data_IF_619701426188
#
_entry.id   IF_619701426188
#
_cell.length_a   1.000
_cell.length_b   1.000
_cell.length_c   1.000
_cell.angle_alpha   90.00
_cell.angle_beta   90.00
_cell.angle_gamma   90.00
#
_symmetry.space_group_name_H-M   'P 1'
#
loop_
_entity.id
_entity.type
_entity.pdbx_description
1 polymer ?
#
# COMPACT_ATOMS: atom_id res chain seq x y z
N UNK A 1 -25.44 20.90 -19.19
CA UNK A 1 -23.94 20.22 -18.74
C UNK A 1 -23.60 21.38 -17.47
N UNK A 2 -23.47 22.53 -17.70
CA UNK A 2 -22.66 23.25 -16.38
C UNK A 2 -23.48 22.76 -15.26
N UNK A 3 -24.78 22.96 -15.25
CA UNK A 3 -25.68 22.64 -13.80
C UNK A 3 -25.81 21.10 -13.01
N UNK A 4 -24.80 20.08 -14.14
CA UNK A 4 -25.44 18.59 -13.03
C UNK A 4 -24.61 19.00 -12.53
N UNK A 5 -24.16 18.22 -10.87
CA UNK A 5 -23.51 18.05 -9.51
C UNK A 5 -22.61 17.05 -10.42
N UNK A 6 -21.46 17.26 -10.43
CA UNK A 6 -20.19 16.29 -10.27
C UNK A 6 -19.81 15.97 -8.76
N UNK A 7 -19.55 14.98 -8.94
CA UNK A 7 -19.32 14.10 -7.14
C UNK A 7 -18.25 14.55 -6.98
N UNK A 8 -17.28 15.08 -7.26
CA UNK A 8 -16.00 15.94 -6.67
C UNK A 8 -15.95 17.19 -7.25
N UNK A 9 -14.85 18.01 -6.56
CA UNK A 9 -14.41 19.26 -6.26
C UNK A 9 -13.18 19.65 -6.06
N UNK A 10 -12.54 19.73 -7.59
CA UNK A 10 -11.03 19.88 -8.14
C UNK A 10 -10.46 21.14 -7.54
N UNK A 11 -9.00 20.69 -7.14
CA UNK A 11 -8.75 22.54 -6.96
C UNK A 11 -7.23 22.10 -7.97
N UNK A 12 -6.42 23.27 -7.94
CA UNK A 12 -5.37 23.15 -8.84
C UNK A 12 -4.58 22.95 -7.68
N UNK A 13 -3.51 21.59 -8.60
CA UNK A 13 -2.35 21.12 -7.75
C UNK A 13 -1.27 21.01 -8.77
N UNK A 14 0.04 21.92 -8.60
CA UNK A 14 1.31 21.63 -9.45
C UNK A 14 1.98 20.77 -9.02
N UNK A 15 2.03 20.02 -10.22
CA UNK A 15 3.38 18.47 -9.75
C UNK A 15 4.58 19.34 -10.14
N UNK A 16 5.56 18.68 -9.23
CA UNK A 16 7.23 18.58 -9.52
C UNK A 16 7.44 18.42 -11.13
N UNK A 17 8.71 19.24 -11.07
CA UNK A 17 9.20 18.63 -12.24
C UNK A 17 9.46 17.23 -12.83
N UNK A 18 8.96 16.17 -13.43
CA UNK A 18 8.67 15.09 -13.94
C UNK A 18 9.97 14.93 -14.95
N UNK A 19 11.39 14.44 -14.26
CA UNK A 19 12.46 14.03 -14.88
C UNK A 19 12.38 13.62 -16.34
N UNK A 20 13.94 14.27 -17.19
CA UNK A 20 13.60 12.74 -18.18
C UNK A 20 13.53 11.82 -18.53
N UNK A 21 13.55 10.91 -19.12
CA UNK A 21 13.69 9.29 -19.10
C UNK A 21 15.10 8.90 -19.53
N UNK A 22 16.17 9.77 -18.51
CA UNK A 22 17.04 9.56 -19.16
C UNK A 22 18.11 9.05 -17.68
N UNK A 23 19.22 8.65 -18.08
CA UNK A 23 19.60 7.91 -16.80
C UNK A 23 19.73 7.08 -15.86
N UNK A 24 18.92 7.23 -14.80
CA UNK A 24 18.37 5.96 -13.97
C UNK A 24 17.03 5.93 -14.15
N UNK A 25 16.72 6.68 -15.04
CA UNK A 25 15.02 6.71 -15.71
C UNK A 25 14.99 6.46 -17.44
N UNK A 26 16.18 5.99 -17.84
CA UNK A 26 16.33 5.58 -18.91
C UNK A 26 15.28 4.09 -19.66
N UNK A 27 14.69 3.76 -20.40
CA UNK A 27 14.50 2.86 -20.75
C UNK A 27 15.52 1.70 -20.73
N UNK A 28 14.94 0.37 -20.40
CA UNK A 28 16.03 -1.03 -20.23
C UNK A 28 15.29 -1.80 -20.47
N UNK A 29 15.80 -3.05 -20.50
CA UNK A 29 15.56 -4.31 -20.55
C UNK A 29 15.73 -5.39 -19.43
N UNK A 30 16.02 -4.63 -18.27
CA UNK A 30 16.51 -5.48 -17.13
C UNK A 30 15.23 -6.58 -16.80
N UNK A 31 13.86 -6.42 -17.13
CA UNK A 31 12.70 -7.04 -16.29
C UNK A 31 11.90 -7.90 -18.03
N UNK A 32 13.10 -7.95 -19.18
CA UNK A 32 12.94 -8.81 -20.17
C UNK A 32 12.83 -10.81 -20.08
N UNK A 33 13.55 -10.49 -19.16
CA UNK A 33 13.92 -11.99 -19.35
C UNK A 33 12.54 -12.90 -17.84
N UNK A 34 11.70 -11.86 -17.67
CA UNK A 34 10.79 -12.16 -16.29
C UNK A 34 10.16 -13.28 -16.84
N UNK A 35 9.82 -14.20 -15.79
CA UNK A 35 8.97 -15.63 -16.00
C UNK A 35 7.48 -15.59 -14.93
N UNK A 36 6.51 -15.62 -15.86
CA UNK A 36 5.46 -15.96 -15.08
C UNK A 36 4.99 -17.25 -14.34
N UNK A 37 5.29 -16.83 -13.25
CA UNK A 37 4.98 -18.33 -12.48
C UNK A 37 3.55 -18.79 -12.08
N UNK A 38 2.57 -17.88 -12.15
CA UNK A 38 1.30 -17.76 -12.21
C UNK A 38 0.46 -17.27 -13.21
N UNK A 39 -0.84 -17.82 -14.05
CA UNK A 39 -1.69 -17.54 -14.62
C UNK A 39 -3.29 -17.90 -14.79
N UNK A 40 -3.88 -17.30 -15.38
CA UNK A 40 -5.68 -17.21 -14.59
C UNK A 40 -6.24 -16.82 -13.37
N UNK A 41 -5.21 -15.34 -12.91
CA UNK A 41 -5.01 -15.12 -12.29
C UNK A 41 -5.38 -13.33 -12.54
N UNK A 42 -6.56 -12.80 -12.04
CA UNK A 42 -7.12 -11.14 -12.56
C UNK A 42 -6.55 -10.64 -11.16
N UNK A 43 -5.87 -9.17 -12.08
CA UNK A 43 -5.43 -8.08 -11.14
C UNK A 43 -5.03 -8.49 -9.80
N UNK A 44 -3.91 -9.45 -9.82
CA UNK A 44 -2.68 -9.73 -8.50
C UNK A 44 -2.17 -8.12 -8.43
N UNK A 45 -2.10 -7.73 -7.29
CA UNK A 45 -1.30 -6.56 -6.66
C UNK A 45 -0.43 -6.52 -6.01
N UNK A 46 -0.19 -7.11 -4.31
CA UNK A 46 0.86 -7.53 -4.09
C UNK A 46 1.51 -9.17 -3.92
N UNK A 47 2.66 -9.11 -2.99
CA UNK A 47 3.21 -10.20 -3.39
C UNK A 47 3.87 -10.76 -1.76
N UNK A 48 3.79 -11.49 -1.40
CA UNK A 48 4.62 -11.75 0.32
C UNK A 48 4.58 -13.47 0.48
N UNK A 49 5.44 -13.74 0.97
CA UNK A 49 6.11 -15.10 1.55
C UNK A 49 5.74 -15.41 2.57
N UNK A 50 4.65 -16.98 3.00
CA UNK A 50 4.50 -17.27 4.07
C UNK A 50 5.34 -18.49 4.84
N UNK A 51 5.57 -17.89 6.21
CA UNK A 51 6.56 -18.91 6.92
C UNK A 51 6.26 -20.60 6.39
N UNK A 52 5.76 -20.74 5.63
CA UNK A 52 5.62 -22.03 4.88
C UNK A 52 6.22 -22.42 3.15
N UNK A 53 7.27 -21.24 3.52
CA UNK A 53 7.46 -21.39 1.97
C UNK A 53 6.54 -21.01 0.42
N UNK A 54 5.19 -20.69 1.10
CA UNK A 54 4.20 -20.24 0.14
C UNK A 54 4.30 -18.90 -0.25
N UNK A 55 4.09 -18.37 -1.56
CA UNK A 55 3.97 -16.76 -2.14
C UNK A 55 2.27 -16.73 -2.02
N UNK A 56 1.78 -15.51 -1.67
CA UNK A 56 0.47 -15.11 -1.00
C UNK A 56 0.27 -13.69 -2.25
N UNK A 57 -0.89 -13.99 -2.77
CA UNK A 57 -1.68 -12.31 -3.32
C UNK A 57 -2.97 -12.45 -3.50
N UNK A 58 -3.27 -10.57 -3.13
CA UNK A 58 -4.81 -10.70 -3.29
C UNK A 58 -4.80 -10.14 -4.85
N UNK A 59 -6.55 -10.48 -5.20
CA UNK A 59 -6.83 -10.54 -6.24
C UNK A 59 -7.99 -9.93 -6.49
N UNK A 60 -8.70 -9.46 -8.02
CA UNK A 60 -9.75 -8.40 -7.61
C UNK A 60 -11.05 -8.93 -6.78
N UNK A 61 -11.12 -10.09 -7.38
CA UNK A 61 -12.87 -10.62 -6.80
C UNK A 61 -12.81 -11.09 -5.27
N UNK A 62 -11.48 -10.42 -4.91
CA UNK A 62 -11.72 -10.66 -2.99
C UNK A 62 -10.60 -12.05 -2.76
N UNK A 63 -10.33 -13.04 -3.53
CA UNK A 63 -9.78 -14.15 -3.35
C UNK A 63 -8.02 -13.65 -2.50
N UNK A 64 -7.39 -14.33 -1.61
CA UNK A 64 -6.15 -14.38 -1.49
C UNK A 64 -5.70 -15.70 -2.05
N UNK A 65 -4.86 -15.87 -2.96
CA UNK A 65 -4.43 -17.35 -3.75
C UNK A 65 -2.75 -17.49 -2.95
N UNK A 66 -2.47 -18.55 -3.20
CA UNK A 66 -1.21 -18.90 -2.58
C UNK A 66 -0.78 -19.94 -3.75
N UNK A 67 0.61 -20.41 -4.09
CA UNK A 67 1.33 -20.77 -4.54
C UNK A 67 2.72 -21.06 -4.50
N UNK A 68 3.50 -22.33 -4.82
CA UNK A 68 4.95 -22.39 -4.72
C UNK A 68 5.61 -21.75 -5.33
N UNK A 69 7.14 -21.60 -5.02
CA UNK A 69 8.40 -20.38 -5.42
C UNK A 69 8.32 -20.99 -7.24
N UNK A 70 7.60 -21.87 -7.46
CA UNK A 70 8.11 -22.04 -8.88
C UNK A 70 6.91 -22.43 -9.87
N UNK A 71 5.82 -21.68 -9.30
CA UNK A 71 4.44 -21.55 -9.69
C UNK A 71 3.63 -22.55 -9.43
N UNK A 72 3.84 -24.00 -8.98
CA UNK A 72 2.91 -25.06 -8.78
C UNK A 72 2.19 -24.54 -7.89
N UNK A 73 0.83 -25.80 -7.77
CA UNK A 73 0.07 -25.96 -6.82
C UNK A 73 -0.80 -24.48 -6.20
N UNK A 74 -1.08 -23.58 -7.45
CA UNK A 74 -1.81 -22.36 -6.95
C UNK A 74 -3.34 -23.08 -6.60
N UNK A 75 -3.86 -22.63 -5.23
CA UNK A 75 -5.19 -22.41 -4.92
C UNK A 75 -5.39 -21.39 -4.03
N UNK A 76 -6.64 -21.27 -3.62
CA UNK A 76 -7.29 -20.30 -3.23
C UNK A 76 -7.10 -20.42 -1.52
N UNK A 77 -5.84 -19.65 -0.99
CA UNK A 77 -5.96 -19.44 0.54
C UNK A 77 -7.36 -19.52 1.13
N UNK A 78 -7.98 -17.84 1.03
CA UNK A 78 -9.32 -17.27 1.70
C UNK A 78 -9.95 -16.44 0.84
N UNK A 79 -10.77 -15.95 1.37
CA UNK A 79 -11.92 -14.99 0.67
C UNK A 79 -12.19 -14.13 1.30
N UNK A 80 -11.84 -12.73 1.19
CA UNK A 80 -12.03 -11.64 1.92
C UNK A 80 -13.14 -10.76 2.09
N UNK A 81 -13.71 -10.90 1.19
CA UNK A 81 -14.94 -10.53 0.44
C UNK A 81 -14.90 -8.98 0.46
N UNK A 82 -13.73 -8.42 0.14
CA UNK A 82 -13.59 -6.83 0.22
C UNK A 82 -12.37 -7.29 -1.02
N UNK A 83 -11.22 -6.07 -1.20
CA UNK A 83 -10.56 -5.73 -2.14
C UNK A 83 -9.07 -6.54 -1.28
N UNK A 84 -8.31 -7.46 -1.28
CA UNK A 84 -6.86 -7.46 -0.55
C UNK A 84 -6.21 -6.73 -1.56
N UNK A 85 -4.95 -6.07 -1.05
CA UNK A 85 -3.51 -5.26 -1.79
C UNK A 85 -2.71 -5.79 -0.85
N UNK A 86 -1.96 -4.46 -0.51
CA UNK A 86 -0.73 -4.65 0.38
C UNK A 86 -0.51 -5.82 1.83
N UNK A 87 -0.12 -6.67 1.98
CA UNK A 87 -0.16 -7.69 2.79
C UNK A 87 1.32 -8.26 3.33
N UNK A 88 1.34 -8.60 4.67
CA UNK A 88 2.33 -9.06 5.28
C UNK A 88 2.28 -10.55 6.22
N UNK A 89 2.56 -11.04 6.91
CA UNK A 89 2.75 -12.07 7.54
C UNK A 89 3.42 -11.72 8.76
N UNK A 90 2.59 -11.89 10.12
CA UNK A 90 2.83 -11.50 11.39
C UNK A 90 4.17 -12.38 12.19
N UNK A 91 5.07 -11.97 13.25
CA UNK A 91 5.47 -13.31 13.89
C UNK A 91 4.78 -13.92 14.40
N UNK A 92 4.20 -13.90 14.41
CA UNK A 92 2.77 -15.25 14.82
C UNK A 92 2.44 -15.96 13.79
N UNK A 93 2.67 -15.65 12.56
CA UNK A 93 2.21 -16.43 11.37
C UNK A 93 0.68 -16.28 10.75
N UNK A 94 0.51 -14.92 11.20
CA UNK A 94 -0.66 -14.57 11.04
C UNK A 94 -0.52 -14.13 9.40
N UNK A 95 -1.50 -13.78 8.36
CA UNK A 95 -1.49 -12.65 7.12
C UNK A 95 -2.33 -11.82 7.52
N UNK A 96 -1.22 -10.89 7.63
CA UNK A 96 -2.09 -8.88 7.71
C UNK A 96 -2.20 -8.31 6.49
N UNK A 97 -3.70 -8.04 6.21
CA UNK A 97 -3.48 -7.56 4.85
C UNK A 97 -4.62 -6.19 4.98
N UNK A 98 -3.90 -5.34 4.19
CA UNK A 98 -4.79 -3.84 3.63
C UNK A 98 -5.80 -4.30 2.70
N UNK A 99 -6.88 -4.27 3.18
CA UNK A 99 -8.34 -4.38 2.04
C UNK A 99 -8.67 -3.27 1.98
N UNK A 100 -8.86 -2.84 0.90
CA UNK A 100 -9.52 -1.19 0.24
C UNK A 100 -10.90 -0.96 0.58
N UNK A 101 -11.60 -2.43 1.09
CA UNK A 101 -13.25 -2.15 1.04
C UNK A 101 -13.43 -2.58 3.12
N UNK A 102 -12.58 -3.49 3.56
CA UNK A 102 -12.73 -4.02 4.12
C UNK A 102 -12.17 -3.32 5.57
N UNK A 103 -10.78 -2.74 5.76
CA UNK A 103 -9.51 -2.41 6.64
C UNK A 103 -8.69 -3.12 6.65
N UNK A 104 -8.26 -2.91 7.31
CA UNK A 104 -7.07 -4.28 7.90
C UNK A 104 -7.55 -4.92 8.80
N UNK A 105 -6.77 -6.06 8.12
CA UNK A 105 -7.46 -7.75 8.61
C UNK A 105 -6.24 -8.43 9.03
N UNK A 106 -7.18 -9.34 9.64
CA UNK A 106 -5.87 -10.58 10.16
C UNK A 106 -6.18 -11.61 10.01
N UNK A 107 -5.80 -12.77 9.37
CA UNK A 107 -5.77 -13.80 8.68
C UNK A 107 -5.32 -14.83 9.49
N UNK A 108 -5.68 -15.89 10.05
CA UNK A 108 -4.82 -16.90 10.71
C UNK A 108 -4.94 -18.30 9.77
N UNK A 109 -3.87 -18.48 10.06
CA UNK A 109 -2.79 -20.16 9.47
C UNK A 109 -4.81 -21.18 9.42
N UNK A 110 -5.76 -21.11 9.72
CA UNK A 110 -7.05 -21.95 9.68
C UNK A 110 -7.82 -20.88 8.60
N UNK A 111 -7.65 -19.70 8.26
CA UNK A 111 -8.59 -19.04 7.10
C UNK A 111 -9.42 -18.12 8.13
N UNK A 112 -9.53 -17.98 9.53
CA UNK A 112 -10.18 -17.17 10.26
C UNK A 112 -10.17 -15.93 9.74
N UNK A 113 -10.96 -14.82 9.71
CA UNK A 113 -10.72 -13.96 9.39
C UNK A 113 -11.13 -12.69 10.74
N UNK A 114 -10.50 -11.96 10.80
CA UNK A 114 -10.31 -11.09 12.16
C UNK A 114 -10.29 -9.69 11.49
N UNK A 115 -11.66 -8.61 11.45
CA UNK A 115 -11.03 -6.91 11.37
C UNK A 115 -10.06 -6.36 12.57
N UNK A 116 -9.25 -6.00 12.25
CA UNK A 116 -8.12 -5.20 13.05
C UNK A 116 -8.82 -4.04 13.18
N UNK A 117 -8.66 -3.15 11.96
CA UNK A 117 -9.12 -1.75 11.91
C UNK A 117 -9.95 -1.48 10.98
N UNK A 118 -11.29 -1.14 10.86
CA UNK A 118 -12.01 -0.16 9.51
C UNK A 118 -12.60 0.90 9.82
N UNK A 119 -12.50 1.65 11.00
CA UNK A 119 -13.11 2.57 11.54
C UNK A 119 -11.61 3.53 12.43
N UNK A 120 -12.18 4.62 11.82
CA UNK A 120 -11.34 5.77 12.76
C UNK A 120 -11.53 6.73 13.21
N UNK A 121 -12.04 7.55 14.36
CA UNK A 121 -12.94 8.12 14.73
C UNK A 121 -14.09 8.61 14.24
N UNK A 122 -14.84 7.07 14.45
CA UNK A 122 -16.21 6.86 14.01
C UNK A 122 -16.36 7.14 12.37
N UNK A 123 -15.59 7.22 11.61
CA UNK A 123 -15.45 7.19 9.70
C UNK A 123 -15.12 5.74 10.07
N UNK A 124 -16.05 5.18 8.88
CA UNK A 124 -15.13 3.82 7.90
C UNK A 124 -13.88 4.54 7.13
N UNK A 125 -12.60 3.91 7.70
CA UNK A 125 -11.71 3.64 6.54
C UNK A 125 -12.00 2.79 4.98
N UNK A 126 -12.04 3.66 4.15
CA UNK A 126 -12.75 4.14 2.75
C UNK A 126 -11.77 3.28 1.83
N UNK A 127 -10.28 3.21 2.08
CA UNK A 127 -9.22 2.78 0.84
C UNK A 127 -7.88 2.55 1.81
N UNK A 128 -8.03 1.37 2.42
CA UNK A 128 -6.45 0.65 2.69
C UNK A 128 -6.22 0.02 2.17
N UNK A 129 -4.86 0.60 1.70
CA UNK A 129 -4.24 0.24 0.69
C UNK A 129 -2.39 -0.46 0.77
N UNK A 130 -1.89 -0.27 1.80
CA UNK A 130 -0.47 -0.97 2.09
C UNK A 130 -0.07 -0.63 2.99
N UNK A 131 0.43 -1.87 3.65
CA UNK A 131 1.23 -1.80 5.26
C UNK A 131 2.89 -2.56 5.29
N UNK A 132 3.23 -1.99 6.44
CA UNK A 132 4.47 -2.76 7.00
C UNK A 132 4.13 -3.16 8.38
N UNK A 133 5.54 -4.20 8.77
CA UNK A 133 5.20 -4.65 9.95
C UNK A 133 6.53 -4.09 10.77
N UNK A 134 6.43 -3.33 11.68
CA UNK A 134 7.96 -3.79 12.68
C UNK A 134 7.73 -4.79 13.78
N UNK A 135 9.51 -5.21 14.09
CA UNK A 135 10.15 -6.14 14.49
C UNK A 135 9.28 -6.27 16.15
N UNK A 136 8.79 -5.49 16.55
CA UNK A 136 7.92 -5.51 17.77
C UNK A 136 6.00 -5.77 16.95
N UNK A 137 5.50 -5.97 16.05
CA UNK A 137 4.30 -6.39 16.22
C UNK A 137 3.65 -5.17 15.55
N UNK A 138 3.91 -4.01 16.09
CA UNK A 138 2.99 -2.84 15.38
C UNK A 138 2.96 -2.62 13.74
N UNK A 139 1.83 -2.52 13.22
CA UNK A 139 1.55 -2.75 11.95
C UNK A 139 1.37 -1.02 11.48
N UNK A 140 2.04 -0.19 10.30
CA UNK A 140 2.12 0.58 9.80
C UNK A 140 1.26 0.58 8.36
N UNK A 141 0.38 1.17 8.13
CA UNK A 141 -0.74 1.13 6.80
C UNK A 141 -1.22 2.33 6.26
N UNK A 142 -1.54 2.54 5.31
CA UNK A 142 -1.72 3.62 4.64
C UNK A 142 -3.38 3.56 3.95
N UNK A 143 -4.32 4.78 4.20
CA UNK A 143 -5.65 4.71 3.95
C UNK A 143 -5.82 5.68 2.83
N UNK A 144 -6.03 5.30 1.31
CA UNK A 144 -5.33 6.36 0.06
C UNK A 144 -6.27 7.47 0.19
N UNK A 145 -7.61 7.37 0.51
CA UNK A 145 -8.69 8.41 0.20
C UNK A 145 -9.66 8.31 1.48
N UNK A 146 -10.10 9.53 2.19
CA UNK A 146 -11.36 9.36 3.05
C UNK A 146 -12.50 9.71 2.19
N UNK A 147 -12.60 9.88 0.99
CA UNK A 147 -13.64 10.38 0.41
C UNK A 147 -13.87 9.59 -0.96
N UNK A 148 -13.08 8.87 -1.69
CA UNK A 148 -13.73 7.80 -2.52
C UNK A 148 -13.21 6.54 -2.10
N UNK A 149 -14.30 5.60 -2.61
CA UNK A 149 -13.54 4.33 -2.17
C UNK A 149 -13.53 3.43 -3.59
N UNK A 150 -13.02 2.13 -3.34
CA UNK A 150 -12.58 1.16 -4.30
C UNK A 150 -13.43 1.98 -5.27
N UNK A 151 -14.21 2.03 -6.12
CA UNK A 151 -15.23 2.12 -7.23
C UNK A 151 -15.15 3.37 -7.66
N UNK A 152 -14.77 4.35 -6.56
CA UNK A 152 -14.73 5.76 -7.34
C UNK A 152 -13.60 6.46 -7.41
N UNK A 153 -12.07 5.44 -6.88
CA UNK A 153 -11.07 6.12 -6.33
C UNK A 153 -10.30 6.88 -7.52
N UNK A 154 -10.80 6.77 -8.82
CA UNK A 154 -9.87 7.63 -10.08
C UNK A 154 -10.55 9.44 -10.09
N UNK A 155 -11.87 9.21 -9.62
CA UNK A 155 -11.90 10.91 -9.00
C UNK A 155 -11.08 11.52 -8.29
N UNK A 156 -10.14 10.81 -7.29
CA UNK A 156 -9.03 11.41 -6.37
C UNK A 156 -8.11 12.22 -7.40
N UNK A 157 -7.77 11.29 -8.23
CA UNK A 157 -6.67 11.63 -9.36
C UNK A 157 -7.28 13.46 -10.25
N UNK A 158 -8.75 12.98 -10.28
CA UNK A 158 -9.70 14.68 -10.57
C UNK A 158 -9.31 15.11 -10.31
N UNK A 159 -10.07 15.08 -8.67
CA UNK A 159 -10.05 16.50 -7.83
C UNK A 159 -9.00 17.07 -7.31
N UNK A 160 -7.79 15.94 -7.27
CA UNK A 160 -6.50 16.62 -6.56
C UNK A 160 -6.34 17.13 -4.96
N UNK A 161 -7.42 16.64 -4.36
CA UNK A 161 -7.54 16.97 -3.14
C UNK A 161 -6.84 15.93 -2.06
N UNK A 162 -5.85 16.12 -1.17
CA UNK A 162 -5.26 15.53 -0.62
C UNK A 162 -6.16 15.25 0.63
N UNK A 163 -6.55 13.46 0.62
CA UNK A 163 -7.34 13.11 1.83
C UNK A 163 -6.57 11.97 2.46
N UNK A 164 -5.48 11.29 1.96
CA UNK A 164 -4.73 10.10 2.20
C UNK A 164 -4.52 10.58 3.44
N UNK A 165 -4.07 9.17 3.92
CA UNK A 165 -3.44 9.34 5.47
C UNK A 165 -2.35 8.11 6.05
N UNK A 166 -1.46 8.52 6.95
CA UNK A 166 -0.92 7.53 7.61
C UNK A 166 -1.11 7.00 8.80
N UNK A 167 -0.88 5.49 9.25
CA UNK A 167 -2.01 5.30 10.28
C UNK A 167 -0.99 4.22 11.34
N UNK A 168 -1.03 4.27 12.45
CA UNK A 168 0.06 2.78 13.01
C UNK A 168 -1.35 2.28 13.74
N UNK A 169 -1.02 1.13 14.04
CA UNK A 169 -2.11 -0.11 14.89
C UNK A 169 -1.36 -0.97 15.76
N UNK A 170 -1.32 -0.98 16.75
CA UNK A 170 -0.54 -1.75 17.93
C UNK A 170 -1.59 -3.00 18.53
N UNK A 171 -1.34 -4.16 17.98
CA UNK A 171 -1.95 -5.14 18.08
C UNK A 171 -1.97 -5.73 19.51
N UNK A 172 -1.37 -5.22 20.56
CA UNK A 172 -1.08 -5.17 21.51
C UNK A 172 -1.84 -4.46 22.96
N UNK A 173 -2.51 -3.26 21.78
CA UNK A 173 -3.51 -2.57 23.04
C UNK A 173 -4.54 -2.52 22.37
N UNK A 174 -4.90 -2.72 20.98
CA UNK A 174 -5.57 -2.56 19.97
C UNK A 174 -5.70 -1.30 19.87
N UNK A 175 -4.89 -0.39 19.66
CA UNK A 175 -4.68 1.65 19.59
C UNK A 175 -4.70 1.40 17.91
N UNK A 176 -5.02 2.26 16.90
CA UNK A 176 -5.07 2.60 15.94
C UNK A 176 -4.58 4.17 16.47
N UNK A 177 -3.36 5.08 15.70
CA UNK A 177 -2.92 5.97 15.77
C UNK A 177 -2.70 6.97 14.30
N UNK A 178 -2.96 8.22 13.76
CA UNK A 178 -2.85 8.97 12.96
C UNK A 178 -1.65 9.59 13.00
N UNK A 179 -0.71 9.58 12.18
CA UNK A 179 0.76 9.98 12.21
C UNK A 179 1.17 11.14 10.80
N UNK A 180 -0.09 11.07 9.51
CA UNK A 180 0.11 12.11 8.30
C UNK A 180 -0.99 11.42 8.15
N UNK A 181 -1.66 13.06 8.19
CA UNK A 181 -2.92 13.29 6.91
C UNK A 181 -2.59 13.99 5.94
N UNK A 182 -3.74 14.24 4.80
CA UNK A 182 -3.67 15.26 3.46
C UNK A 182 -2.50 14.83 2.90
N UNK A 183 -2.51 13.44 2.79
CA UNK A 183 -1.75 12.92 1.51
C UNK A 183 -2.31 12.43 0.44
N UNK A 184 -2.26 12.89 -1.10
CA UNK A 184 -2.43 12.27 -1.89
C UNK A 184 -2.69 11.32 -2.41
N UNK A 185 -3.75 10.43 -2.35
CA UNK A 185 -3.85 9.21 -2.47
C UNK A 185 -2.42 8.28 -1.96
N UNK A 186 -2.33 8.24 -0.27
CA UNK A 186 -1.79 7.92 0.58
C UNK A 186 -1.32 5.68 0.12
N UNK A 187 -0.44 5.76 -0.59
CA UNK A 187 -0.43 4.12 -1.15
C UNK A 187 0.81 3.49 -0.48
N UNK A 188 1.77 2.92 -1.24
CA UNK A 188 3.35 1.73 -0.50
C UNK A 188 3.65 2.40 0.80
N UNK A 189 3.76 1.31 1.43
CA UNK A 189 4.13 1.90 3.17
C UNK A 189 5.73 0.70 3.33
N UNK A 190 6.88 1.09 3.30
CA UNK A 190 7.86 0.29 3.86
C UNK A 190 8.59 1.04 5.12
N UNK A 191 8.94 0.15 5.99
CA UNK A 191 9.57 0.68 7.21
C UNK A 191 11.45 0.76 7.16
N UNK A 192 11.73 1.70 6.69
CA UNK A 192 13.28 1.84 6.78
C UNK A 192 14.19 0.95 7.64
N UNK A 193 15.85 1.08 7.39
CA UNK A 193 16.59 0.46 7.92
C UNK A 193 16.59 0.90 9.38
N UNK A 194 16.42 -0.49 10.53
CA UNK A 194 16.67 -0.34 11.91
C UNK A 194 15.13 0.31 12.06
N UNK A 195 13.86 0.44 11.14
CA UNK A 195 12.94 1.17 11.54
C UNK A 195 13.31 2.48 12.12
N UNK A 196 14.30 3.06 11.77
CA UNK A 196 14.55 4.40 12.15
C UNK A 196 13.61 5.01 11.34
N UNK A 197 12.93 5.25 10.30
CA UNK A 197 11.59 6.03 9.84
C UNK A 197 11.07 4.87 9.08
N UNK A 198 9.71 5.49 8.48
CA UNK A 198 8.55 4.80 7.66
C UNK A 198 8.44 5.48 6.29
N UNK A 199 8.56 4.93 5.20
CA UNK A 199 8.11 5.40 3.53
C UNK A 199 6.71 5.88 3.64
N UNK A 200 6.12 6.31 3.00
CA UNK A 200 4.41 6.91 2.22
C UNK A 200 4.44 7.25 0.72
N UNK A 201 4.20 6.51 -0.08
CA UNK A 201 3.79 6.77 -1.50
C UNK A 201 2.98 7.45 -1.17
N UNK A 202 2.89 9.26 -2.12
CA UNK A 202 1.84 9.93 -2.26
C UNK A 202 1.52 9.56 -4.03
N UNK A 203 0.67 8.45 -4.29
CA UNK A 203 0.51 8.06 -5.92
C UNK A 203 0.39 9.71 -6.91
N UNK A 204 -0.69 10.15 -6.74
CA UNK A 204 -0.79 11.23 -7.51
C UNK A 204 -0.29 12.85 -7.17
N UNK A 205 0.92 12.49 -6.23
CA UNK A 205 1.77 13.99 -6.43
C UNK A 205 3.17 13.38 -6.81
N UNK A 206 3.49 11.90 -7.21
CA UNK A 206 4.50 11.27 -7.92
C UNK A 206 5.36 11.50 -7.11
N UNK A 207 5.43 11.20 -5.24
CA UNK A 207 6.60 11.42 -4.48
C UNK A 207 6.50 10.49 -3.09
N UNK A 208 7.44 10.57 -2.46
CA UNK A 208 7.38 9.87 -1.51
C UNK A 208 7.81 10.54 0.00
N UNK A 209 6.91 10.29 0.78
CA UNK A 209 7.38 11.36 2.08
C UNK A 209 8.59 9.93 3.20
N UNK A 210 8.54 10.73 3.80
CA UNK A 210 9.49 10.10 4.73
C UNK A 210 9.13 10.46 6.63
N UNK A 211 8.47 9.92 7.19
CA UNK A 211 8.45 9.59 8.80
C UNK A 211 9.76 9.06 9.72
N UNK A 212 9.98 10.47 10.00
CA UNK A 212 11.28 9.50 11.66
C UNK A 212 10.15 8.86 12.45
N UNK A 213 10.64 8.04 12.86
CA UNK A 213 10.38 6.80 14.09
C UNK A 213 11.09 7.08 15.26
N UNK A 214 12.25 7.11 14.70
CA UNK A 214 13.48 7.28 15.94
C UNK A 214 14.79 8.55 16.28
N UNK A 215 14.82 8.84 17.00
CA UNK A 215 15.90 9.72 17.26
C UNK A 215 15.73 11.23 17.26
N UNK A 216 15.94 12.22 17.44
CA UNK A 216 16.17 13.30 17.42
C UNK A 216 15.12 14.17 16.28
N UNK A 217 14.89 13.44 15.31
CA UNK A 217 13.87 14.02 14.14
C UNK A 217 12.46 13.10 14.36
N UNK A 218 12.36 12.31 15.48
CA UNK A 218 11.56 11.48 16.02
C UNK A 218 9.89 12.20 15.79
N UNK A 219 8.98 11.71 15.10
CA UNK A 219 7.89 12.48 14.66
C UNK A 219 8.11 13.42 13.19
N UNK A 220 9.14 13.87 13.26
CA UNK A 220 9.19 14.95 11.74
C UNK A 220 9.00 14.45 10.78
N UNK A 221 7.86 14.77 9.70
CA UNK A 221 8.27 14.19 8.24
C UNK A 221 9.14 15.17 7.13
N UNK A 222 9.24 14.65 6.33
CA UNK A 222 10.04 15.24 5.00
C UNK A 222 9.81 14.54 3.46
N UNK A 223 9.74 14.95 2.45
CA UNK A 223 9.97 14.84 1.71
C UNK A 223 11.46 13.49 0.94
N UNK A 224 11.07 12.60 1.28
CA UNK A 224 12.36 10.85 0.47
C UNK A 224 13.14 11.55 -0.87
N UNK A 225 11.54 11.27 -2.04
CA UNK A 225 11.33 11.67 -3.46
C UNK A 225 10.63 12.57 -3.89
N UNK A 226 11.07 13.32 -4.83
CA UNK A 226 10.11 13.96 -5.57
C UNK A 226 10.26 14.17 -6.96
N UNK A 227 9.09 14.29 -8.23
CA UNK A 227 9.33 13.86 -8.94
C UNK A 227 9.67 12.41 -9.87
N UNK A 228 8.57 11.87 -9.59
CA UNK A 228 8.86 10.44 -9.73
C UNK A 228 8.48 10.62 -11.44
N UNK A 229 8.74 9.73 -12.36
CA UNK A 229 8.35 9.53 -13.60
C UNK A 229 7.39 8.59 -13.63
N UNK A 230 6.88 8.04 -12.90
CA UNK A 230 5.38 8.06 -12.97
C UNK A 230 4.81 7.40 -11.52
N UNK A 231 3.53 7.05 -11.53
CA UNK A 231 2.72 7.52 -10.46
C UNK A 231 3.28 6.15 -9.26
N UNK A 232 3.47 6.26 -8.00
CA UNK A 232 4.52 5.27 -6.51
C UNK A 232 3.52 4.81 -6.01
N UNK A 233 3.52 3.05 -6.23
CA UNK A 233 2.48 2.75 -5.63
C UNK A 233 3.37 1.37 -4.68
N UNK A 234 2.86 0.47 -4.51
CA UNK A 234 3.63 -0.25 -4.01
C UNK A 234 5.17 -0.24 -3.58
N UNK A 235 5.27 -0.12 -2.24
CA UNK A 235 7.07 -0.06 -1.93
C UNK A 235 6.97 -1.20 -0.74
N UNK A 236 8.49 -1.28 -0.92
CA UNK A 236 9.23 -2.53 0.07
C UNK A 236 10.38 -2.19 -0.08
N UNK A 237 11.00 -2.71 1.56
CA UNK A 237 12.48 -2.80 1.77
C UNK A 237 13.28 -3.84 1.24
N UNK A 238 14.27 -4.19 1.17
CA UNK A 238 14.81 -5.34 0.64
C UNK A 238 16.06 -5.92 1.97
N UNK A 239 15.57 -5.31 2.65
CA UNK A 239 17.02 -5.20 3.91
C UNK A 239 18.83 -5.84 3.82
N UNK A 240 18.80 -5.18 2.53
CA UNK A 240 20.20 -4.80 1.48
C UNK A 240 20.19 -3.00 1.94
N UNK A 241 19.48 -2.60 2.22
CA UNK A 241 20.04 -0.86 1.38
C UNK A 241 18.94 -0.19 0.93
N UNK A 242 18.19 -0.98 -0.31
CA UNK A 242 17.44 -0.36 -1.02
C UNK A 242 16.12 -0.97 -1.10
N UNK A 243 15.12 0.31 -1.37
CA UNK A 243 14.23 -0.25 -1.56
C UNK A 243 13.44 -0.24 -2.77
N UNK A 244 12.46 -1.70 -3.44
CA UNK A 244 11.61 -1.39 -4.21
C UNK A 244 10.14 -0.79 -4.42
N UNK A 245 10.52 0.24 -5.72
CA UNK A 245 9.14 0.89 -5.76
C UNK A 245 8.32 0.43 -6.96
N UNK A 246 7.09 0.01 -7.17
CA UNK A 246 6.00 0.00 -8.42
C UNK A 246 5.83 1.57 -9.17
N UNK A 247 6.21 1.44 -9.97
CA UNK A 247 5.68 2.80 -10.99
C UNK A 247 4.59 2.14 -11.70
N UNK A 248 3.24 3.06 -11.97
CA UNK A 248 2.14 2.55 -12.40
C UNK A 248 1.82 3.75 -13.43
N UNK A 249 1.51 3.62 -14.41
CA UNK A 249 1.38 4.59 -15.43
C UNK A 249 2.87 5.41 -16.09
N UNK A 250 2.75 5.88 -17.29
CA UNK A 250 3.46 7.42 -17.37
C UNK A 250 2.77 8.36 -17.08
#
# INVERSE_FOLDING_TARGET
LLLWPVPFNPVVHTLGAIPDRTGIYAENTALSGVEHLISGVEKPEDVTQGPSGYFYSGLEDGRIVRFKDDGRDPETFVETGGRPLGMQFDSKGNLIVADATRGLLSISSDQKIKVLVDTFDGKKLLFVDDLDITSDGKVWFSDASQKFDLAHFILEAWETRPTGRLFSFDPSTGDTELHLDNLMFANGVALGPDEAYVLVNETFRMRTLRLWLKGERAGQSETFMDGLPGFPDNLSYNDDGMFWMALTGP
#
